data_IF_448137423642
#
_entry.id   IF_448137423642
#
_cell.length_a   1.000
_cell.length_b   1.000
_cell.length_c   1.000
_cell.angle_alpha   90.00
_cell.angle_beta   90.00
_cell.angle_gamma   90.00
#
_symmetry.space_group_name_H-M   'P 1'
#
loop_
_entity.id
_entity.type
_entity.pdbx_description
1 polymer ?
#
# COMPACT_ATOMS: atom_id res chain seq x y z
N UNK A 1 -23.41 -10.81 -31.12
CA UNK A 1 -22.55 -10.56 -32.00
C UNK A 1 -21.48 -9.40 -30.96
N UNK A 2 -21.74 -8.55 -30.76
CA UNK A 2 -20.62 -7.26 -29.88
C UNK A 2 -20.45 -7.83 -28.31
N UNK A 3 -21.00 -8.71 -28.04
CA UNK A 3 -20.28 -9.18 -26.68
C UNK A 3 -19.60 -10.50 -27.19
N UNK A 4 -19.70 -11.24 -28.45
CA UNK A 4 -18.84 -12.02 -28.50
C UNK A 4 -17.08 -11.67 -28.69
N UNK A 5 -17.37 -10.35 -29.57
CA UNK A 5 -16.03 -9.68 -30.07
C UNK A 5 -15.20 -9.49 -28.65
N UNK A 6 -16.21 -8.18 -27.82
CA UNK A 6 -15.67 -8.37 -26.50
C UNK A 6 -15.17 -9.57 -25.72
N UNK A 7 -15.38 -10.21 -25.71
CA UNK A 7 -15.24 -11.38 -24.82
C UNK A 7 -13.93 -12.04 -25.53
N UNK A 8 -14.00 -11.99 -27.29
CA UNK A 8 -12.63 -12.82 -27.52
C UNK A 8 -11.53 -11.63 -27.35
N UNK A 9 -11.83 -10.19 -27.64
CA UNK A 9 -10.59 -9.13 -27.04
C UNK A 9 -10.28 -8.89 -26.01
N UNK A 10 -11.04 -9.13 -24.69
CA UNK A 10 -10.58 -9.82 -23.22
C UNK A 10 -9.89 -11.43 -23.34
N UNK A 11 -10.09 -12.21 -24.39
CA UNK A 11 -9.86 -13.71 -23.94
C UNK A 11 -8.44 -13.48 -24.92
N UNK A 12 -8.41 -12.87 -25.77
CA UNK A 12 -7.19 -12.80 -26.44
C UNK A 12 -6.20 -11.23 -25.90
N UNK A 13 -6.67 -11.34 -24.45
CA UNK A 13 -5.87 -10.40 -23.64
C UNK A 13 -4.53 -10.15 -24.41
N UNK A 14 -4.28 -9.19 -24.79
CA UNK A 14 -2.65 -8.78 -25.42
C UNK A 14 -1.80 -8.92 -23.76
N UNK A 15 -1.02 -10.02 -24.18
CA UNK A 15 0.07 -10.89 -23.41
C UNK A 15 1.41 -9.26 -24.28
N UNK A 16 0.74 -8.50 -23.47
CA UNK A 16 1.68 -6.97 -23.95
C UNK A 16 3.09 -7.44 -23.35
N UNK A 17 4.16 -8.40 -24.29
CA UNK A 17 5.39 -8.56 -23.46
C UNK A 17 6.10 -7.08 -22.68
N UNK A 18 5.56 -7.35 -21.33
CA UNK A 18 5.94 -5.93 -20.62
C UNK A 18 7.64 -5.71 -20.63
N UNK A 19 8.10 -4.89 -20.71
CA UNK A 19 9.23 -4.48 -21.19
C UNK A 19 10.13 -4.92 -19.40
N UNK A 20 11.32 -5.73 -19.80
CA UNK A 20 12.42 -5.88 -18.64
C UNK A 20 12.59 -5.22 -18.00
N UNK A 21 12.26 -3.93 -18.18
CA UNK A 21 12.51 -2.68 -16.83
C UNK A 21 11.39 -2.59 -16.13
N UNK A 22 10.48 -2.64 -16.35
CA UNK A 22 8.66 -2.87 -16.04
C UNK A 22 8.92 -3.62 -14.52
N UNK A 23 9.63 -4.75 -14.59
CA UNK A 23 9.82 -5.44 -13.27
C UNK A 23 10.83 -4.92 -12.00
N UNK A 24 11.79 -4.41 -12.55
CA UNK A 24 12.68 -3.81 -11.95
C UNK A 24 12.59 -2.29 -11.54
N UNK A 25 11.91 -1.79 -12.07
CA UNK A 25 11.21 -0.43 -12.20
C UNK A 25 10.05 -0.92 -10.70
N UNK A 26 9.34 -1.35 -11.08
CA UNK A 26 8.03 -2.01 -9.67
C UNK A 26 8.85 -2.17 -8.42
N UNK A 27 10.01 -3.52 -8.26
CA UNK A 27 10.07 -3.97 -7.32
C UNK A 27 11.35 -2.49 -6.69
N UNK A 28 12.05 -1.91 -7.82
CA UNK A 28 12.58 -1.15 -6.88
C UNK A 28 11.64 0.44 -6.35
N UNK A 29 10.85 0.71 -6.87
CA UNK A 29 9.44 1.90 -6.34
C UNK A 29 8.87 1.09 -5.04
N UNK A 30 9.01 -0.31 -4.63
CA UNK A 30 8.27 -0.67 -3.89
C UNK A 30 9.51 -0.91 -2.58
N UNK A 31 10.72 -1.14 -3.43
CA UNK A 31 11.84 -0.98 -2.09
C UNK A 31 11.86 0.12 -1.67
N UNK A 32 11.85 1.07 -2.36
CA UNK A 32 12.01 2.79 -2.05
C UNK A 32 10.90 3.12 -1.07
N UNK A 33 9.49 3.11 -1.71
CA UNK A 33 8.56 3.25 -0.54
C UNK A 33 8.25 2.79 0.83
N UNK A 34 8.55 1.57 0.73
CA UNK A 34 8.85 0.79 1.70
C UNK A 34 9.26 1.75 3.21
N UNK A 35 10.99 1.68 2.47
CA UNK A 35 11.94 2.52 3.27
C UNK A 35 11.50 3.90 3.65
N UNK A 36 10.94 4.55 2.56
CA UNK A 36 10.44 5.68 2.92
C UNK A 36 9.43 6.01 3.90
N UNK A 37 8.19 5.29 4.13
CA UNK A 37 7.44 4.99 5.52
C UNK A 37 8.04 4.46 6.70
N UNK A 38 9.04 3.64 6.30
CA UNK A 38 9.96 3.01 7.62
C UNK A 38 10.69 3.81 8.00
N UNK A 39 11.20 4.98 7.75
CA UNK A 39 12.10 6.07 8.02
C UNK A 39 11.04 7.37 8.29
N UNK A 40 9.66 7.46 8.08
CA UNK A 40 8.83 8.58 8.48
C UNK A 40 8.06 7.88 9.55
N UNK A 41 7.75 6.87 9.99
CA UNK A 41 7.13 6.36 10.79
C UNK A 41 8.16 6.24 11.89
N UNK A 42 9.53 6.10 12.44
CA UNK A 42 10.81 5.83 13.35
C UNK A 42 11.24 7.75 13.23
N UNK A 43 11.42 8.30 12.39
CA UNK A 43 11.30 9.70 13.03
C UNK A 43 10.34 10.68 13.54
N UNK A 44 9.13 9.89 13.17
CA UNK A 44 8.21 10.64 13.63
C UNK A 44 8.23 10.13 14.94
N UNK A 45 8.01 8.99 15.59
CA UNK A 45 8.07 8.52 16.89
C UNK A 45 8.95 9.25 17.65
N UNK A 46 10.41 9.41 17.33
CA UNK A 46 11.72 9.72 17.75
C UNK A 46 11.06 11.42 17.76
N UNK A 47 10.73 11.92 16.88
CA UNK A 47 10.38 13.88 17.09
C UNK A 47 8.73 13.53 18.23
N UNK A 48 8.39 12.65 18.17
CA UNK A 48 7.23 13.16 18.79
C UNK A 48 7.20 13.62 20.64
N UNK A 49 8.18 13.21 21.14
CA UNK A 49 8.46 13.90 22.65
C UNK A 49 8.31 15.70 22.29
N UNK A 50 9.14 15.70 21.66
CA UNK A 50 9.19 17.39 21.46
C UNK A 50 8.24 18.07 20.44
N UNK A 51 7.57 17.60 19.65
CA UNK A 51 6.35 18.09 18.64
C UNK A 51 4.99 17.60 18.61
N UNK A 52 4.80 16.65 20.04
CA UNK A 52 3.50 16.67 20.98
C UNK A 52 2.71 15.83 19.83
N UNK A 53 1.47 15.60 20.47
CA UNK A 53 0.13 14.65 20.22
C UNK A 53 -0.47 14.69 18.62
N UNK A 54 0.12 15.99 17.68
CA UNK A 54 -0.34 15.61 16.47
C UNK A 54 0.89 14.66 15.38
N UNK A 55 2.19 14.67 16.13
CA UNK A 55 3.09 14.27 15.38
C UNK A 55 2.98 12.72 15.65
N UNK A 56 2.61 12.35 16.70
CA UNK A 56 2.45 10.91 17.31
C UNK A 56 1.04 10.54 16.20
N UNK A 57 0.04 11.31 15.74
CA UNK A 57 -0.91 10.65 14.61
C UNK A 57 -0.59 10.62 13.28
N UNK A 58 0.32 11.21 13.05
CA UNK A 58 1.34 11.08 11.83
C UNK A 58 1.98 10.18 11.73
N UNK A 59 2.15 9.94 12.44
CA UNK A 59 3.77 8.40 12.88
C UNK A 59 2.51 7.25 12.83
N UNK A 60 1.58 7.16 13.33
CA UNK A 60 0.57 6.07 13.20
C UNK A 60 -0.04 6.00 11.81
N UNK A 61 0.23 7.07 11.24
CA UNK A 61 -0.98 7.48 9.99
C UNK A 61 0.66 6.37 9.00
N UNK A 62 1.84 6.86 9.10
CA UNK A 62 2.86 6.40 8.85
C UNK A 62 3.35 4.87 8.61
N UNK A 63 2.85 4.12 9.85
CA UNK A 63 2.63 2.59 10.15
C UNK A 63 1.79 2.19 9.49
N UNK A 64 0.76 2.56 9.37
CA UNK A 64 -0.61 2.20 8.81
C UNK A 64 -0.42 1.75 7.13
N UNK A 65 0.26 2.79 6.65
CA UNK A 65 0.67 2.99 5.33
C UNK A 65 2.06 1.70 5.19
N UNK A 66 2.64 1.84 5.92
CA UNK A 66 3.82 0.80 5.53
C UNK A 66 2.94 -0.45 5.57
N UNK A 67 2.40 -0.67 6.78
CA UNK A 67 1.55 -2.30 6.68
C UNK A 67 0.93 -2.80 5.52
N UNK A 68 0.07 -1.63 5.11
CA UNK A 68 -0.44 -1.84 3.09
C UNK A 68 0.68 -1.32 2.20
N UNK A 69 1.66 -1.19 2.90
CA UNK A 69 2.69 -1.36 1.44
C UNK A 69 3.45 -2.48 1.91
N UNK A 70 3.33 -3.16 2.97
CA UNK A 70 3.85 -4.48 2.90
C UNK A 70 3.30 -5.88 2.17
N UNK A 71 1.88 -5.48 1.39
CA UNK A 71 1.20 -6.40 1.19
C UNK A 71 1.68 -6.45 -0.35
N UNK A 72 1.79 -5.46 -1.03
CA UNK A 72 2.12 -5.46 -2.25
C UNK A 72 3.67 -6.13 -2.31
N UNK A 73 4.79 -6.12 -1.46
CA UNK A 73 5.58 -6.98 -1.31
C UNK A 73 5.65 -8.28 -0.94
N UNK A 74 4.40 -8.84 -0.32
CA UNK A 74 4.03 -10.00 -0.04
C UNK A 74 3.56 -10.79 -1.32
N UNK A 75 2.76 -9.70 -2.10
CA UNK A 75 1.82 -10.02 -3.27
C UNK A 75 3.13 -10.38 -4.48
N UNK A 76 3.89 -9.41 -4.80
CA UNK A 76 5.52 -10.08 -5.45
C UNK A 76 5.73 -11.15 -5.31
N UNK A 77 5.94 -11.31 -3.95
CA UNK A 77 6.62 -12.49 -3.76
C UNK A 77 5.80 -13.95 -4.11
N UNK A 78 4.42 -14.31 -3.32
CA UNK A 78 3.89 -14.96 -4.26
C UNK A 78 3.71 -15.38 -5.23
N UNK A 79 3.66 -14.36 -5.89
CA UNK A 79 3.94 -13.95 -7.64
C UNK A 79 5.14 -14.83 -8.19
N UNK A 80 6.27 -14.38 -7.73
CA UNK A 80 7.40 -15.07 -7.81
C UNK A 80 7.42 -16.47 -7.97
N UNK A 81 7.12 -17.37 -7.00
CA UNK A 81 7.19 -17.91 -5.58
C UNK A 81 6.33 -19.21 -6.70
N UNK A 82 5.89 -19.06 -7.67
CA UNK A 82 4.60 -19.85 -8.22
C UNK A 82 3.86 -20.62 -8.00
N UNK A 83 3.12 -19.56 -7.12
CA UNK A 83 1.71 -20.24 -6.04
C UNK A 83 0.44 -19.97 -7.24
N UNK A 84 0.66 -21.20 -8.02
CA UNK A 84 -0.49 -21.54 -8.99
C UNK A 84 -1.63 -21.63 -8.50
N UNK A 85 -2.35 -21.34 -7.13
CA UNK A 85 -3.30 -21.58 -6.78
C UNK A 85 -4.04 -19.96 -6.92
N UNK A 86 -4.50 -19.57 -7.98
CA UNK A 86 -5.50 -18.31 -8.61
C UNK A 86 -6.65 -18.85 -7.72
N UNK A 87 -6.66 -18.37 -6.55
CA UNK A 87 -8.03 -18.51 -5.51
C UNK A 87 -7.91 -16.83 -5.53
N UNK A 88 -9.25 -16.45 -6.64
CA UNK A 88 -9.12 -15.19 -6.77
C UNK A 88 -9.80 -14.38 -5.24
N UNK A 89 -10.49 -15.10 -4.66
CA UNK A 89 -11.49 -14.73 -3.49
C UNK A 89 -10.32 -14.65 -2.21
N UNK A 90 -9.23 -15.56 -1.78
CA UNK A 90 -8.64 -15.19 -1.16
C UNK A 90 -7.26 -14.22 -1.35
N UNK A 91 -7.18 -13.53 -2.58
CA UNK A 91 -6.25 -12.59 -3.17
C UNK A 91 -7.37 -11.14 -2.68
N UNK A 92 -8.68 -11.46 -3.05
CA UNK A 92 -9.83 -10.06 -2.79
C UNK A 92 -9.76 -10.16 -1.04
N UNK A 93 -9.66 -11.07 -0.33
CA UNK A 93 -9.47 -10.75 0.64
C UNK A 93 -8.46 -10.30 1.96
N UNK A 94 -7.13 -11.14 1.20
CA UNK A 94 -6.03 -10.40 1.43
C UNK A 94 -6.22 -8.85 1.19
N UNK A 95 -6.30 -8.58 -0.05
CA UNK A 95 -6.52 -7.24 -0.75
C UNK A 95 -7.22 -6.27 0.28
N UNK A 96 -8.87 -6.65 0.89
CA UNK A 96 -9.38 -5.94 1.73
C UNK A 96 -9.00 -6.13 3.01
N UNK A 97 -8.61 -6.75 3.64
CA UNK A 97 -7.84 -7.09 5.04
C UNK A 97 -6.62 -5.62 5.12
N UNK A 98 -5.87 -5.77 4.23
CA UNK A 98 -4.82 -4.89 4.60
C UNK A 98 -5.34 -3.40 3.89
N UNK A 99 -6.77 -3.27 3.27
CA UNK A 99 -6.97 -1.92 2.65
C UNK A 99 -8.07 -2.03 4.31
N UNK A 100 -7.99 -1.68 5.13
CA UNK A 100 -8.49 -1.17 6.47
C UNK A 100 -7.44 -0.83 7.26
N UNK A 101 -5.94 -0.62 6.82
CA UNK A 101 -4.96 0.18 7.28
C UNK A 101 -5.10 1.34 6.74
N UNK A 102 -5.20 1.17 5.49
CA UNK A 102 -5.28 2.23 4.72
C UNK A 102 -6.53 3.55 5.01
N UNK A 103 -7.69 2.88 5.31
CA UNK A 103 -8.62 3.70 6.67
C UNK A 103 -8.11 4.02 7.69
N UNK A 104 -7.59 3.00 8.72
CA UNK A 104 -6.62 3.39 9.51
C UNK A 104 -5.64 4.73 9.41
N UNK A 105 -4.98 4.77 8.54
CA UNK A 105 -3.97 5.62 8.79
C UNK A 105 -4.55 7.15 7.95
N UNK A 106 -5.96 6.92 7.36
CA UNK A 106 -6.56 8.28 6.84
C UNK A 106 -6.99 8.65 7.94
N UNK A 107 -7.97 8.05 8.95
CA UNK A 107 -8.68 8.83 10.14
C UNK A 107 -6.97 9.17 10.82
N UNK A 108 -5.96 8.33 11.18
CA UNK A 108 -4.62 8.90 12.30
C UNK A 108 -4.65 10.50 11.24
N UNK A 109 -4.26 10.49 10.09
CA UNK A 109 -3.57 11.49 9.19
C UNK A 109 -4.85 12.91 9.70
N UNK A 110 -6.34 12.47 9.62
CA UNK A 110 -7.36 13.37 10.32
C UNK A 110 -7.14 14.12 11.54
N UNK A 111 -6.83 13.09 12.63
CA UNK A 111 -6.77 13.24 13.71
C UNK A 111 -5.43 14.06 13.88
N UNK A 112 -4.43 14.11 12.83
CA UNK A 112 -3.08 14.72 14.09
C UNK A 112 -3.79 16.01 13.26
N UNK A 113 -4.04 16.09 11.94
CA UNK A 113 -4.59 17.37 11.51
C UNK A 113 -5.35 18.49 12.51
N UNK A 114 -6.15 17.85 12.51
CA UNK A 114 -7.15 18.36 14.16
C UNK A 114 -6.45 19.02 15.32
N UNK A 115 -5.34 17.97 15.90
CA UNK A 115 -4.68 18.72 16.66
C UNK A 115 -4.08 19.64 15.96
N UNK A 116 -3.08 19.47 15.19
CA UNK A 116 -2.17 20.26 15.01
C UNK A 116 -2.89 21.94 15.02
N UNK A 117 -4.62 21.76 14.37
CA UNK A 117 -4.83 22.93 14.51
C UNK A 117 -5.49 23.70 15.25
N UNK A 118 -6.16 22.75 16.19
CA UNK A 118 -6.90 22.81 17.60
C UNK A 118 -6.03 22.54 18.52
N UNK A 119 -4.56 22.94 18.65
CA UNK A 119 -3.35 23.10 20.19
C UNK A 119 -4.80 23.16 21.24
N UNK A 120 -4.24 22.34 22.49
CA UNK A 120 -4.82 22.49 23.77
C UNK A 120 -4.23 23.72 24.02
N UNK A 121 -5.44 24.25 24.78
CA UNK A 121 -5.66 25.26 25.81
C UNK A 121 -5.06 25.34 26.98
#
# INVERSE_FOLDING_TARGET
>A
MLDQAILLALQTGVTAKQPAYFAVVLVGSLIVGGLGWLIASVLGFARARAFGAPTRWFSFAAVCLLIYHIQFLLLGFVAVMGAQQNDFDSVLAFGAFFNVFVVLGAVCAIMGFVRLTNPPR
#
